data_IF_327830071716
#
_entry.id   IF_327830071716
#
_cell.length_a   1.000
_cell.length_b   1.000
_cell.length_c   1.000
_cell.angle_alpha   90.00
_cell.angle_beta   90.00
_cell.angle_gamma   90.00
#
_symmetry.space_group_name_H-M   'P 1'
#
loop_
_entity.id
_entity.type
_entity.pdbx_description
1 polymer ?
#
# COMPACT_ATOMS: atom_id res chain seq x y z
N UNK A 1 -4.22 -33.85 -13.46
CA UNK A 1 -3.30 -33.17 -12.98
C UNK A 1 -2.88 -32.11 -13.98
N UNK A 2 -3.13 -32.41 -15.13
CA UNK A 2 -2.67 -30.93 -16.29
C UNK A 2 -4.07 -30.00 -15.89
N UNK A 3 -4.89 -30.29 -15.41
CA UNK A 3 -5.60 -29.13 -14.92
C UNK A 3 -5.18 -28.14 -13.67
N UNK A 4 -4.91 -28.91 -12.31
CA UNK A 4 -3.99 -28.21 -11.37
C UNK A 4 -3.19 -27.69 -11.65
N UNK A 5 -2.32 -28.09 -12.70
CA UNK A 5 -1.01 -27.73 -13.01
C UNK A 5 -1.37 -26.18 -14.26
N UNK A 6 -2.38 -26.07 -14.77
CA UNK A 6 -2.92 -25.12 -15.71
C UNK A 6 -3.41 -23.91 -14.22
N UNK A 7 -3.88 -24.42 -13.51
CA UNK A 7 -4.88 -23.57 -12.79
C UNK A 7 -3.63 -22.89 -11.78
N UNK A 8 -3.10 -23.23 -11.46
CA UNK A 8 -1.58 -22.80 -10.83
C UNK A 8 -0.89 -22.16 -11.64
N UNK A 9 -0.24 -22.51 -12.30
CA UNK A 9 0.74 -21.63 -13.68
C UNK A 9 0.18 -19.96 -13.87
N UNK A 10 -1.25 -20.42 -14.42
CA UNK A 10 -2.13 -19.35 -15.19
C UNK A 10 -2.14 -18.78 -13.62
N UNK A 11 -2.75 -18.86 -12.74
CA UNK A 11 -3.13 -17.62 -11.77
C UNK A 11 -1.45 -17.44 -11.27
N UNK A 12 -0.85 -17.65 -10.90
CA UNK A 12 0.35 -17.19 -10.59
C UNK A 12 0.51 -16.50 -11.66
N UNK A 13 0.94 -16.15 -13.33
CA UNK A 13 1.18 -15.98 -13.80
C UNK A 13 -0.16 -14.11 -14.16
N UNK A 14 -0.95 -14.44 -13.75
CA UNK A 14 -2.01 -13.52 -13.66
C UNK A 14 -1.31 -12.82 -12.54
N UNK A 15 -1.33 -12.77 -11.56
CA UNK A 15 -0.92 -12.19 -10.32
C UNK A 15 0.24 -11.34 -10.58
N UNK A 16 1.81 -12.04 -11.35
CA UNK A 16 2.50 -11.33 -11.63
C UNK A 16 2.67 -10.27 -12.77
N UNK A 17 1.82 -10.63 -13.33
CA UNK A 17 0.78 -9.88 -14.57
C UNK A 17 0.65 -8.61 -14.02
N UNK A 18 -0.45 -8.48 -13.28
CA UNK A 18 -1.47 -7.68 -12.38
C UNK A 18 -0.23 -6.76 -11.44
N UNK A 19 0.55 -7.44 -10.93
CA UNK A 19 1.59 -6.59 -10.10
C UNK A 19 2.50 -5.59 -11.01
N UNK A 20 3.17 -6.12 -12.08
CA UNK A 20 3.71 -5.89 -13.53
C UNK A 20 3.29 -4.75 -13.73
N UNK A 21 1.98 -4.57 -14.27
CA UNK A 21 1.10 -3.71 -15.01
C UNK A 21 0.96 -2.18 -14.22
N UNK A 22 0.65 -2.71 -12.50
CA UNK A 22 0.58 -1.54 -11.75
C UNK A 22 1.69 -0.77 -11.33
N UNK A 23 3.02 -1.83 -11.63
CA UNK A 23 4.23 -1.34 -11.32
C UNK A 23 4.47 -0.33 -12.49
N UNK A 24 4.44 -0.79 -13.48
CA UNK A 24 4.73 0.41 -14.84
C UNK A 24 3.70 1.64 -14.63
N UNK A 25 2.68 1.52 -14.56
CA UNK A 25 1.52 2.79 -14.77
C UNK A 25 2.33 3.40 -13.28
N UNK A 26 2.38 3.18 -12.63
CA UNK A 26 3.45 3.73 -11.12
C UNK A 26 4.60 4.53 -11.67
N UNK A 27 5.51 3.45 -12.52
CA UNK A 27 6.42 4.50 -13.58
C UNK A 27 6.22 5.47 -14.47
N UNK A 28 5.40 5.15 -15.40
CA UNK A 28 4.97 6.01 -16.45
C UNK A 28 4.06 7.62 -15.47
N UNK A 29 3.39 7.24 -13.70
CA UNK A 29 2.53 8.44 -13.23
C UNK A 29 1.63 8.71 -13.90
N UNK A 30 0.97 7.27 -14.35
CA UNK A 30 -0.92 6.88 -15.04
C UNK A 30 -1.42 6.83 -13.73
N UNK A 31 -1.69 8.05 -13.02
CA UNK A 31 -2.32 8.22 -11.58
C UNK A 31 -3.59 7.38 -11.38
N UNK A 32 -4.86 7.76 -12.41
CA UNK A 32 -6.06 7.22 -11.91
C UNK A 32 -6.30 5.72 -12.71
N UNK A 33 -5.43 5.37 -13.61
CA UNK A 33 -5.51 3.91 -13.86
C UNK A 33 -4.51 3.21 -12.82
N UNK A 34 -3.79 3.55 -12.68
CA UNK A 34 -3.11 3.00 -11.48
C UNK A 34 -3.83 2.58 -10.17
N UNK A 35 -4.67 4.00 -9.75
CA UNK A 35 -5.73 3.89 -8.69
C UNK A 35 -6.89 2.64 -9.06
N UNK A 36 -7.27 2.31 -10.84
CA UNK A 36 -8.20 1.53 -10.79
C UNK A 36 -7.66 0.09 -10.66
N UNK A 37 -6.55 -0.24 -11.01
CA UNK A 37 -5.48 -1.51 -11.01
C UNK A 37 -5.61 -1.62 -9.69
N UNK A 38 -4.85 -1.10 -8.90
CA UNK A 38 -4.59 -0.67 -7.57
C UNK A 38 -5.90 -1.71 -6.29
N UNK A 39 -6.99 -1.09 -7.41
CA UNK A 39 -8.44 -1.66 -6.47
C UNK A 39 -8.71 -2.70 -6.45
N UNK A 40 -8.72 -3.30 -7.90
CA UNK A 40 -8.93 -4.65 -7.97
C UNK A 40 -7.83 -5.72 -7.84
N UNK A 41 -6.44 -5.31 -7.81
CA UNK A 41 -5.82 -6.48 -7.19
C UNK A 41 -6.19 -6.45 -5.54
N UNK A 42 -6.44 -5.22 -5.33
CA UNK A 42 -7.05 -5.10 -3.55
C UNK A 42 -8.02 -6.64 -3.22
N UNK A 43 -8.61 -6.80 -4.26
CA UNK A 43 -10.14 -7.46 -4.46
C UNK A 43 -9.41 -8.95 -4.65
N UNK A 44 -8.42 -9.04 -4.92
CA UNK A 44 -7.63 -10.49 -5.21
C UNK A 44 -7.51 -11.20 -4.09
N UNK A 45 -7.53 -12.85 -3.81
CA UNK A 45 -7.85 -13.47 -2.90
C UNK A 45 -6.68 -13.82 -2.24
N UNK A 46 -5.33 -13.50 -3.57
CA UNK A 46 -4.14 -14.04 -3.26
C UNK A 46 -3.31 -12.52 -2.80
N UNK A 47 -4.14 -11.71 -2.77
CA UNK A 47 -3.12 -10.06 -3.11
C UNK A 47 -2.88 -9.79 -1.05
N UNK A 48 -1.74 -9.93 -0.47
CA UNK A 48 -1.33 -9.84 0.84
C UNK A 48 -0.64 -8.01 0.53
N UNK A 49 -1.52 -7.11 1.45
CA UNK A 49 -1.21 -5.54 1.64
C UNK A 49 0.43 -5.20 2.04
N UNK A 50 0.98 -4.79 1.48
CA UNK A 50 2.41 -4.19 1.61
C UNK A 50 2.83 -3.06 2.16
N UNK A 51 3.25 -2.91 2.87
CA UNK A 51 3.44 -1.04 3.25
C UNK A 51 3.79 -0.16 2.12
N UNK A 52 5.00 -0.97 1.51
CA UNK A 52 5.61 -0.16 -0.02
C UNK A 52 5.10 0.06 -1.04
N UNK A 53 4.17 -0.68 -1.31
CA UNK A 53 3.12 -0.53 -2.70
C UNK A 53 2.42 0.71 -2.43
N UNK A 54 1.92 0.65 -0.94
CA UNK A 54 0.81 2.07 -0.29
C UNK A 54 1.79 3.19 -0.34
N UNK A 55 3.16 3.05 -0.24
CA UNK A 55 4.02 4.41 -0.05
C UNK A 55 4.46 4.44 -1.30
N UNK A 56 4.49 3.77 -2.22
CA UNK A 56 4.47 4.37 -3.91
C UNK A 56 3.53 5.06 -4.69
N UNK A 57 2.20 4.07 -4.26
CA UNK A 57 0.61 4.94 -4.50
C UNK A 57 0.53 6.45 -3.76
N UNK A 58 1.11 6.07 -2.70
CA UNK A 58 0.31 7.99 -1.82
C UNK A 58 1.23 8.50 -2.74
N UNK A 59 2.94 8.54 -2.89
CA UNK A 59 4.00 9.16 -3.15
C UNK A 59 3.65 9.66 -4.86
N UNK A 60 2.94 8.95 -5.12
CA UNK A 60 2.49 9.57 -6.57
C UNK A 60 1.34 10.42 -6.71
N UNK A 61 0.10 9.81 -6.13
CA UNK A 61 -0.73 10.70 -6.13
C UNK A 61 -0.48 11.90 -5.43
N UNK A 62 0.48 11.67 -4.25
CA UNK A 62 0.91 13.52 -3.57
C UNK A 62 1.65 14.24 -4.70
N UNK A 63 2.17 13.65 -5.34
CA UNK A 63 2.93 14.14 -6.57
C UNK A 63 2.57 14.78 -7.65
N UNK A 64 1.01 14.37 -7.60
CA UNK A 64 0.13 14.87 -8.67
C UNK A 64 -0.98 15.64 -8.03
N UNK A 65 -0.78 15.99 -6.61
CA UNK A 65 -1.71 17.08 -5.84
C UNK A 65 -3.11 16.20 -5.77
N UNK A 66 -3.54 14.88 -5.59
CA UNK A 66 -4.64 14.58 -5.57
C UNK A 66 -4.52 13.87 -4.26
N UNK A 67 -4.80 15.07 -3.40
CA UNK A 67 -4.99 14.69 -1.76
C UNK A 67 -6.19 14.27 -1.52
N UNK A 68 -6.96 13.86 -2.34
CA UNK A 68 -8.28 13.10 -1.95
C UNK A 68 -8.28 12.00 -1.81
N UNK A 69 -7.18 11.27 -3.30
CA UNK A 69 -6.88 10.31 -3.73
C UNK A 69 -5.97 9.46 -2.17
N UNK A 70 -4.73 10.59 -1.79
CA UNK A 70 -4.00 9.94 -0.67
C UNK A 70 -4.68 9.72 0.67
N UNK A 71 -5.41 10.64 0.52
CA UNK A 71 -6.65 10.26 2.41
C UNK A 71 -7.27 8.53 2.12
N UNK A 72 -7.51 8.69 0.25
CA UNK A 72 -8.14 7.14 0.58
C UNK A 72 -7.39 6.00 0.09
N UNK A 73 -6.26 6.15 0.05
CA UNK A 73 -5.12 5.33 0.09
C UNK A 73 -4.95 4.75 1.01
N UNK A 74 -4.85 6.23 2.26
CA UNK A 74 -4.63 6.02 3.72
C UNK A 74 -5.91 4.73 4.37
N UNK A 75 -6.79 5.11 3.92
CA UNK A 75 -7.81 4.91 4.35
C UNK A 75 -8.22 3.29 4.40
N UNK A 76 -7.21 2.48 3.24
CA UNK A 76 -7.22 1.56 2.67
C UNK A 76 -6.33 0.69 3.72
N UNK A 77 -5.20 1.30 3.96
CA UNK A 77 -4.11 1.20 4.59
C UNK A 77 -4.68 0.88 5.97
N UNK A 78 -5.25 1.63 6.57
CA UNK A 78 -5.69 1.83 8.39
C UNK A 78 -6.71 0.57 7.90
N UNK A 79 -7.71 0.35 7.44
CA UNK A 79 -8.40 -1.32 6.94
C UNK A 79 -8.07 -2.11 6.87
N UNK A 80 -6.92 -2.14 6.23
CA UNK A 80 -5.95 -3.37 5.96
C UNK A 80 -4.67 -3.88 6.86
N UNK A 81 -4.79 -3.06 8.36
CA UNK A 81 -3.48 -3.00 8.90
C UNK A 81 -3.16 -4.46 9.80
N UNK A 82 -4.59 -5.28 9.44
CA UNK A 82 -4.16 -6.19 10.30
C UNK A 82 -3.86 -7.21 9.31
N UNK A 83 -3.47 -6.98 8.21
CA UNK A 83 -3.10 -7.94 6.85
C UNK A 83 -2.11 -7.67 6.39
N UNK A 84 -1.19 -6.77 7.09
CA UNK A 84 0.26 -5.98 6.90
C UNK A 84 1.53 -6.82 7.44
N UNK A 85 2.46 -7.18 7.25
CA UNK A 85 3.73 -7.85 7.63
C UNK A 85 4.47 -7.00 8.29
N UNK A 86 5.40 -6.94 8.89
CA UNK A 86 6.32 -6.12 9.78
C UNK A 86 7.29 -5.49 8.20
N UNK A 87 7.12 -4.74 7.94
CA UNK A 87 8.12 -3.86 6.56
C UNK A 87 8.87 -2.85 7.30
N UNK A 88 9.91 -2.33 7.23
CA UNK A 88 10.77 -1.15 8.26
C UNK A 88 10.90 -0.51 6.92
N UNK A 89 11.38 -1.15 5.54
CA UNK A 89 11.68 -0.24 4.72
C UNK A 89 10.06 0.38 3.98
N UNK A 90 8.88 -0.80 4.04
CA UNK A 90 8.10 0.20 3.50
C UNK A 90 7.13 1.19 4.44
N UNK A 91 7.52 0.93 5.49
CA UNK A 91 7.36 1.86 6.68
C UNK A 91 8.22 3.15 6.94
N UNK A 92 9.45 3.05 6.52
CA UNK A 92 10.08 4.44 6.04
C UNK A 92 9.85 5.10 4.85
N UNK A 93 9.85 4.05 4.02
CA UNK A 93 9.47 5.02 2.44
C UNK A 93 7.85 5.60 2.53
N UNK A 94 7.01 5.45 3.71
CA UNK A 94 6.08 5.76 3.61
C UNK A 94 5.66 7.01 4.60
N UNK A 95 6.85 7.01 5.40
CA UNK A 95 6.73 8.17 6.74
C UNK A 95 7.49 9.44 5.89
N UNK A 96 7.86 8.85 5.06
CA UNK A 96 9.31 9.68 4.53
C UNK A 96 8.05 10.89 3.44
N UNK A 97 7.41 9.98 2.60
CA UNK A 97 6.75 10.39 1.65
C UNK A 97 5.36 11.12 2.55
N UNK A 98 5.08 11.03 2.96
CA UNK A 98 4.09 11.79 3.95
C UNK A 98 5.08 12.71 4.89
N UNK A 99 5.46 12.91 5.23
CA UNK A 99 7.05 14.19 6.10
C UNK A 99 6.76 15.34 4.31
N UNK A 100 7.02 14.30 3.32
CA UNK A 100 7.84 15.35 2.11
C UNK A 100 6.99 16.28 1.58
N UNK A 101 5.58 15.72 1.55
CA UNK A 101 4.27 16.21 1.09
C UNK A 101 3.40 17.11 2.34
N UNK A 102 3.56 16.97 3.50
CA UNK A 102 3.45 17.83 4.34
C UNK A 102 2.16 17.36 5.30
N UNK A 103 1.75 15.98 4.98
CA UNK A 103 1.16 15.23 5.31
C UNK A 103 1.94 15.05 7.19
N UNK A 104 2.06 15.58 7.93
CA UNK A 104 2.29 15.43 9.09
C UNK A 104 1.56 14.47 10.22
N UNK A 105 2.21 13.94 11.35
CA UNK A 105 1.10 12.99 12.14
C UNK A 105 0.40 14.09 12.78
N UNK A 106 1.21 15.57 13.21
CA UNK A 106 0.77 16.17 13.91
C UNK A 106 -0.61 16.67 13.27
N UNK A 107 -0.86 16.62 12.34
CA UNK A 107 -2.23 17.81 11.62
C UNK A 107 -3.41 17.26 11.10
N UNK A 108 -2.98 15.65 11.11
CA UNK A 108 -3.70 14.78 10.34
C UNK A 108 -5.01 14.75 12.30
N UNK A 109 -5.97 14.52 11.63
CA UNK A 109 -7.42 14.02 12.48
C UNK A 109 -7.35 13.36 13.70
N UNK A 110 -8.01 13.32 15.07
CA UNK A 110 -7.97 12.53 16.13
C UNK A 110 -7.88 11.00 15.86
N UNK A 111 -8.52 10.70 15.20
CA UNK A 111 -8.62 9.17 14.45
C UNK A 111 -7.50 9.11 14.01
N UNK A 112 -6.65 9.93 13.12
CA UNK A 112 -5.53 9.12 12.45
C UNK A 112 -3.92 9.15 13.53
N UNK A 113 -4.06 10.33 13.95
CA UNK A 113 -3.13 9.59 15.17
C UNK A 113 -2.92 9.03 16.00
N UNK A 114 -4.00 8.54 16.07
CA UNK A 114 -4.44 6.94 17.39
C UNK A 114 -4.07 5.83 16.74
N UNK A 115 -4.39 6.32 15.06
CA UNK A 115 -3.64 4.52 14.11
C UNK A 115 -2.23 4.78 14.19
N UNK A 116 -1.72 6.06 14.34
CA UNK A 116 0.23 5.83 14.04
C UNK A 116 0.88 5.51 15.60
N UNK A 117 -0.05 6.51 16.39
CA UNK A 117 0.48 5.81 17.98
C UNK A 117 0.42 4.16 17.83
N UNK A 118 -0.75 3.68 18.03
CA UNK A 118 -0.63 2.29 18.07
C UNK A 118 0.01 1.28 17.47
N UNK A 119 -0.04 1.97 15.87
CA UNK A 119 1.47 1.51 15.36
C UNK A 119 2.54 1.46 15.65
N UNK A 120 2.88 2.42 15.76
CA UNK A 120 4.22 2.84 16.95
C UNK A 120 4.22 1.75 17.86
N UNK A 121 3.26 1.69 18.26
CA UNK A 121 3.38 0.83 19.88
C UNK A 121 3.20 -0.71 19.65
N UNK A 122 2.93 -1.07 18.61
CA UNK A 122 2.65 -2.51 18.12
C UNK A 122 4.01 -3.08 17.57
N UNK A 123 4.75 -2.15 16.92
CA UNK A 123 5.96 -2.21 16.34
C UNK A 123 7.14 -2.46 16.81
N UNK A 124 7.08 -1.54 18.30
CA UNK A 124 8.33 -0.96 19.54
C UNK A 124 8.65 -2.28 20.51
N UNK A 125 7.42 -3.55 20.43
CA UNK A 125 7.75 -4.68 21.12
C UNK A 125 7.43 -5.98 20.62
N UNK A 126 8.09 -5.54 19.21
CA UNK A 126 8.78 -6.85 18.26
C UNK A 126 10.51 -6.78 18.29
N UNK A 127 11.04 -5.17 18.87
CA UNK A 127 12.23 -5.45 18.19
C UNK A 127 13.24 -5.83 19.96
N UNK A 128 12.60 -6.10 20.90
CA UNK A 128 13.14 -6.94 22.03
C UNK A 128 13.08 -8.73 22.51
N UNK A 129 13.70 -9.00 21.34
CA UNK A 129 14.37 -10.75 22.09
C UNK A 129 15.62 -10.42 22.04
#
# INVERSE_FOLDING_TARGET
MVEQVFESKVRRLLKFDMLAVLRELLRQNEALLALQVFKDVRKEYWYKPQVLVYADMIKMFASNDFLEKVELLLLYLKIERYHLDADTEGFNALFRTLMNYGFSPQITNKGTQQTIYRLRHKFSHQNFM
#
